data_IF_064693568689
#
_entry.id   IF_064693568689
#
_cell.length_a   1.000
_cell.length_b   1.000
_cell.length_c   1.000
_cell.angle_alpha   90.00
_cell.angle_beta   90.00
_cell.angle_gamma   90.00
#
_symmetry.space_group_name_H-M   'P 1'
#
loop_
_entity.id
_entity.type
_entity.pdbx_description
1 polymer ?
#
# COMPACT_ATOMS: atom_id res chain seq x y z
N UNK A 1 -15.21 7.88 10.34
CA UNK A 1 -14.66 8.16 9.30
C UNK A 1 -16.34 8.49 8.87
N UNK A 2 -16.71 9.87 8.17
CA UNK A 2 -18.11 9.92 7.15
C UNK A 2 -17.78 9.34 6.30
N UNK A 3 -19.06 8.39 6.58
CA UNK A 3 -19.69 7.22 5.60
C UNK A 3 -19.57 7.94 4.26
N UNK A 4 -20.31 9.27 3.93
CA UNK A 4 -20.60 9.53 2.66
C UNK A 4 -18.86 10.04 2.01
N UNK A 5 -18.20 10.84 2.95
CA UNK A 5 -16.66 10.59 2.41
C UNK A 5 -16.14 8.93 2.06
N UNK A 6 -16.47 8.19 2.69
CA UNK A 6 -16.33 6.76 2.48
C UNK A 6 -16.93 6.32 0.88
N UNK A 7 -17.90 6.55 0.85
CA UNK A 7 -18.82 6.07 -0.18
C UNK A 7 -18.26 6.61 -1.41
N UNK A 8 -18.07 8.11 -1.36
CA UNK A 8 -17.49 8.66 -2.14
C UNK A 8 -16.67 8.43 -3.24
N UNK A 9 -15.29 7.90 -2.59
CA UNK A 9 -14.03 7.44 -2.72
C UNK A 9 -14.01 6.33 -3.52
N UNK A 10 -15.11 5.33 -2.49
CA UNK A 10 -15.04 3.64 -2.94
C UNK A 10 -15.94 3.56 -4.03
N UNK A 11 -17.03 3.93 -4.25
CA UNK A 11 -17.93 3.88 -5.42
C UNK A 11 -17.80 4.51 -6.67
N UNK A 12 -17.85 5.99 -6.07
CA UNK A 12 -17.89 6.95 -7.49
C UNK A 12 -16.86 7.95 -8.08
N UNK A 13 -16.03 8.01 -7.20
CA UNK A 13 -14.96 8.22 -8.01
C UNK A 13 -13.82 7.32 -8.29
N UNK A 14 -14.15 6.31 -8.76
CA UNK A 14 -13.68 4.87 -9.49
C UNK A 14 -12.95 4.76 -10.70
N UNK A 15 -12.05 4.81 -11.39
CA UNK A 15 -11.36 4.97 -12.87
C UNK A 15 -10.44 3.68 -13.14
N UNK A 16 -10.85 2.82 -13.58
CA UNK A 16 -9.96 1.61 -14.51
C UNK A 16 -8.14 2.00 -14.31
N UNK A 17 -7.86 3.38 -14.77
CA UNK A 17 -6.61 3.34 -14.13
C UNK A 17 -6.21 4.22 -13.29
N UNK A 18 -7.29 4.77 -12.69
CA UNK A 18 -6.85 5.21 -10.86
C UNK A 18 -7.01 3.74 -10.33
N UNK A 19 -7.88 2.95 -10.37
CA UNK A 19 -7.50 1.35 -9.48
C UNK A 19 -6.44 1.23 -9.73
N UNK A 20 -5.75 0.87 -11.18
CA UNK A 20 -4.70 0.08 -11.36
C UNK A 20 -3.50 0.78 -10.60
N UNK A 21 -3.48 1.77 -10.94
CA UNK A 21 -2.57 3.14 -10.43
C UNK A 21 -2.93 2.84 -8.54
N UNK A 22 -3.35 2.87 -7.93
CA UNK A 22 -3.52 2.75 -6.35
C UNK A 22 -2.87 1.56 -6.36
N UNK A 23 -3.69 0.50 -6.36
CA UNK A 23 -3.52 -0.76 -6.45
C UNK A 23 -2.09 -0.95 -6.67
N UNK A 24 -1.70 -0.76 -7.93
CA UNK A 24 0.42 -0.97 -7.90
C UNK A 24 0.98 -0.32 -6.79
N UNK A 25 0.49 1.29 -6.50
CA UNK A 25 0.72 1.76 -5.90
C UNK A 25 1.14 1.25 -4.32
N UNK A 26 0.22 0.75 -4.01
CA UNK A 26 -0.05 0.17 -2.46
C UNK A 26 0.55 -1.33 -2.58
N UNK A 27 0.97 -2.24 -4.05
CA UNK A 27 1.62 -3.46 -3.33
C UNK A 27 3.06 -3.26 -3.05
N UNK A 28 3.52 -3.05 -1.70
CA UNK A 28 4.75 -2.70 -1.49
C UNK A 28 5.86 -3.67 -2.44
N UNK A 29 5.19 -5.17 -2.83
CA UNK A 29 6.27 -5.89 -3.02
C UNK A 29 6.82 -5.95 -4.38
N UNK A 30 6.03 -4.68 -5.25
CA UNK A 30 6.84 -4.29 -6.43
C UNK A 30 7.71 -3.26 -6.00
N UNK A 31 7.78 -2.66 -5.54
CA UNK A 31 8.72 -1.58 -5.57
C UNK A 31 9.78 -1.92 -3.94
N UNK A 32 9.88 -2.67 -3.42
CA UNK A 32 10.58 -3.22 -2.19
C UNK A 32 12.40 -3.65 -2.93
N UNK A 33 12.15 -4.17 -4.22
CA UNK A 33 13.51 -5.05 -4.73
C UNK A 33 14.23 -3.20 -4.82
N UNK A 34 13.33 -2.02 -5.59
CA UNK A 34 13.71 -1.10 -5.82
C UNK A 34 13.90 -0.13 -4.88
N UNK A 35 13.25 0.13 -4.22
CA UNK A 35 13.51 0.45 -2.62
C UNK A 35 15.03 -0.17 -1.77
N UNK A 36 15.21 -1.31 -2.33
CA UNK A 36 16.27 -2.30 -1.10
C UNK A 36 17.57 -1.48 -1.89
N UNK A 37 17.50 -1.44 -3.67
CA UNK A 37 18.95 -0.92 -3.75
C UNK A 37 18.93 0.24 -4.14
N UNK A 38 18.07 1.44 -4.10
CA UNK A 38 18.38 2.17 -3.66
C UNK A 38 18.82 2.97 -2.46
N UNK A 39 18.49 2.22 -1.29
CA UNK A 39 18.68 2.13 -0.22
C UNK A 39 20.58 1.68 -0.13
N UNK A 40 20.77 0.31 -0.47
CA UNK A 40 21.86 -0.05 -0.74
C UNK A 40 22.96 0.96 -1.11
N UNK A 41 22.51 1.39 -2.12
CA UNK A 41 23.35 2.12 -3.19
C UNK A 41 23.53 3.42 -2.27
N UNK A 42 22.69 4.32 -1.68
CA UNK A 42 22.58 5.12 -1.20
C UNK A 42 23.65 5.11 0.21
N UNK A 43 23.18 4.01 1.24
CA UNK A 43 24.34 3.83 1.71
C UNK A 43 25.91 3.65 1.29
N UNK A 44 25.77 3.16 0.63
CA UNK A 44 27.56 2.74 -0.58
C UNK A 44 28.00 3.93 -1.24
N UNK A 45 27.39 4.42 -1.84
CA UNK A 45 27.78 5.49 -2.50
C UNK A 45 27.40 6.62 -2.75
N UNK A 46 26.48 7.04 -1.59
CA UNK A 46 25.89 8.67 -0.85
C UNK A 46 26.61 9.20 -0.03
N UNK A 47 26.76 10.40 0.03
CA UNK A 47 27.85 10.83 0.92
C UNK A 47 26.76 11.35 2.33
N UNK A 48 27.45 11.78 3.21
CA UNK A 48 27.39 11.92 5.00
C UNK A 48 25.83 12.15 5.40
N UNK A 49 25.14 13.33 4.15
CA UNK A 49 23.73 13.65 4.85
C UNK A 49 22.54 12.84 3.74
N UNK A 50 23.19 11.99 2.97
CA UNK A 50 22.18 10.79 1.86
C UNK A 50 22.17 9.79 3.23
N UNK A 51 23.49 9.25 3.63
CA UNK A 51 23.42 7.75 4.25
C UNK A 51 22.41 8.73 5.63
N UNK A 52 22.75 9.60 5.95
CA UNK A 52 21.94 10.14 7.34
C UNK A 52 20.22 9.82 7.53
N UNK A 53 19.98 10.64 5.93
CA UNK A 53 18.53 10.02 5.85
C UNK A 53 18.33 8.59 5.79
N UNK A 54 18.75 8.00 4.93
CA UNK A 54 18.76 6.64 5.08
C UNK A 54 18.46 6.50 6.12
N UNK A 55 19.36 5.74 7.51
CA UNK A 55 19.29 5.57 8.31
C UNK A 55 18.02 6.31 8.77
N UNK A 56 17.78 7.65 9.40
CA UNK A 56 16.65 8.39 9.41
C UNK A 56 15.18 7.50 9.14
N UNK A 57 15.23 7.71 7.87
CA UNK A 57 13.64 6.81 7.07
C UNK A 57 13.85 5.43 7.64
N UNK A 58 14.95 4.44 7.92
CA UNK A 58 14.79 3.20 8.51
C UNK A 58 14.09 3.15 10.16
N UNK A 59 14.80 3.77 10.70
CA UNK A 59 14.57 4.18 12.28
C UNK A 59 13.03 4.29 12.15
N UNK A 60 12.63 5.61 11.33
CA UNK A 60 11.37 6.44 11.39
C UNK A 60 10.14 5.29 11.31
N UNK A 61 10.46 4.35 10.22
CA UNK A 61 9.88 3.05 9.80
C UNK A 61 9.63 2.51 10.45
N UNK A 62 10.72 1.94 11.29
CA UNK A 62 10.54 0.60 12.35
C UNK A 62 9.92 1.09 13.55
N UNK A 63 10.35 2.03 13.82
CA UNK A 63 9.31 2.94 15.34
C UNK A 63 7.88 3.03 14.74
N UNK A 64 7.58 3.43 13.68
CA UNK A 64 5.90 4.08 13.08
C UNK A 64 5.72 2.36 12.98
N UNK A 65 6.40 1.18 12.98
CA UNK A 65 5.59 -0.11 12.99
C UNK A 65 5.23 -0.35 14.15
N UNK A 66 6.16 -0.54 15.25
CA UNK A 66 6.29 -1.25 16.71
C UNK A 66 4.44 -0.40 17.46
N UNK A 67 4.80 1.22 17.16
CA UNK A 67 3.63 1.88 17.46
C UNK A 67 2.90 1.79 17.26
N UNK A 68 2.64 1.14 15.98
CA UNK A 68 1.45 0.79 15.01
C UNK A 68 0.68 0.08 15.47
N UNK A 69 1.62 -1.39 15.66
CA UNK A 69 1.41 -2.68 16.28
C UNK A 69 0.96 -2.64 17.11
N UNK A 70 1.31 -1.83 18.25
CA UNK A 70 0.72 -1.87 19.71
C UNK A 70 -0.88 -1.39 19.85
N UNK A 71 -0.55 0.24 18.65
CA UNK A 71 -1.99 0.63 18.79
C UNK A 71 -2.94 -0.11 18.09
N UNK A 72 -3.03 -0.78 17.10
CA UNK A 72 -4.04 -1.79 16.61
C UNK A 72 -4.29 -2.92 16.96
N UNK A 73 -3.49 -3.57 18.13
CA UNK A 73 -3.98 -4.42 19.35
C UNK A 73 -4.99 -3.65 20.64
N UNK A 74 -4.93 -2.66 20.51
CA UNK A 74 -5.31 -1.65 22.03
C UNK A 74 -7.13 -1.29 21.03
N UNK A 75 -7.02 -1.19 19.68
CA UNK A 75 -8.15 -0.22 19.53
C UNK A 75 -9.06 -0.83 19.02
N UNK A 76 -8.93 -2.63 18.59
CA UNK A 76 -9.66 -3.49 17.31
C UNK A 76 -10.77 -2.77 17.06
N UNK A 77 -10.43 -1.80 15.66
CA UNK A 77 -10.78 -1.32 15.05
C UNK A 77 -11.56 -2.23 13.78
N UNK A 78 -12.85 -2.48 13.37
CA UNK A 78 -13.01 -3.00 12.37
C UNK A 78 -12.71 -2.37 10.86
N UNK A 79 -12.10 -3.28 9.89
CA UNK A 79 -12.31 -2.51 8.44
C UNK A 79 -13.19 -2.83 7.63
N UNK A 80 -14.10 -1.29 7.01
CA UNK A 80 -14.99 -1.08 6.07
C UNK A 80 -15.54 -2.61 5.52
N UNK A 81 -14.73 -3.44 5.19
CA UNK A 81 -14.91 -4.71 4.10
C UNK A 81 -15.46 -5.78 5.19
N UNK A 82 -15.90 -5.80 6.76
CA UNK A 82 -15.98 -6.49 7.44
C UNK A 82 -17.56 -6.02 7.50
N UNK A 83 -17.87 -5.01 7.47
CA UNK A 83 -19.34 -4.66 7.81
C UNK A 83 -20.10 -3.90 7.03
N UNK A 84 -19.72 -3.71 5.89
CA UNK A 84 -20.78 -3.37 4.84
C UNK A 84 -19.97 -3.86 3.17
N UNK A 85 -20.93 -3.88 1.95
CA UNK A 85 -20.53 -4.09 0.65
C UNK A 85 -19.49 -2.82 0.77
N UNK A 86 -18.14 -3.60 0.17
CA UNK A 86 -17.18 -2.88 -0.47
C UNK A 86 -16.61 -3.16 -1.65
N UNK A 87 -16.48 -2.19 -2.89
CA UNK A 87 -15.67 -2.58 -4.19
C UNK A 87 -14.50 -2.93 -3.57
N UNK A 88 -13.76 -3.93 -3.89
CA UNK A 88 -12.12 -4.26 -4.00
C UNK A 88 -11.59 -4.87 -5.22
N UNK A 89 -10.08 -3.48 -5.27
CA UNK A 89 -9.85 -3.68 -6.69
C UNK A 89 -8.55 -4.51 -5.97
N UNK A 90 -8.11 -5.47 -6.19
CA UNK A 90 -7.23 -6.38 -6.83
C UNK A 90 -6.46 -7.03 -8.09
N UNK A 91 -5.19 -6.63 -7.72
CA UNK A 91 -3.97 -6.83 -8.95
C UNK A 91 -4.20 -8.32 -9.79
N UNK A 92 -4.13 -8.48 -10.44
CA UNK A 92 -3.77 -9.67 -11.20
C UNK A 92 -2.58 -10.52 -10.86
N UNK A 93 -2.85 -11.70 -10.43
CA UNK A 93 -1.35 -12.46 -10.20
C UNK A 93 -0.37 -12.69 -11.26
N UNK A 94 0.54 -12.10 -11.27
CA UNK A 94 1.50 -12.16 -12.47
C UNK A 94 3.16 -12.72 -11.63
N UNK A 95 3.95 -13.20 -12.51
CA UNK A 95 5.28 -14.10 -12.21
C UNK A 95 6.21 -12.91 -13.06
N UNK A 96 6.96 -12.18 -13.10
CA UNK A 96 7.55 -11.37 -11.90
C UNK A 96 6.50 -10.32 -11.55
N UNK A 97 6.28 -9.85 -10.24
CA UNK A 97 4.59 -9.14 -10.19
C UNK A 97 5.17 -7.66 -10.76
N UNK A 98 6.18 -6.94 -10.79
CA UNK A 98 5.22 -5.43 -12.05
C UNK A 98 5.11 -5.90 -12.85
N UNK A 99 4.63 -7.41 -13.64
CA UNK A 99 3.91 -7.40 -14.78
C UNK A 99 2.35 -7.57 -14.16
N UNK A 100 2.14 -7.05 -13.36
CA UNK A 100 0.55 -7.11 -12.59
C UNK A 100 -0.16 -5.79 -13.07
N UNK A 101 1.25 -4.60 -13.44
CA UNK A 101 0.85 -2.98 -13.32
C UNK A 101 0.45 -3.08 -14.77
N UNK A 102 0.55 -3.93 -15.90
CA UNK A 102 0.23 -4.30 -17.47
C UNK A 102 -0.87 -4.47 -17.59
N UNK A 103 -1.47 -5.51 -16.33
CA UNK A 103 -2.68 -6.22 -16.52
C UNK A 103 -4.20 -5.30 -15.98
N UNK A 104 -5.21 -5.45 -16.39
CA UNK A 104 -6.41 -4.62 -15.96
C UNK A 104 -7.03 -5.64 -14.37
N UNK A 105 -7.03 -4.67 -13.52
CA UNK A 105 -7.16 -4.82 -12.20
C UNK A 105 -8.61 -5.72 -11.83
N UNK A 106 -9.05 -6.53 -11.09
CA UNK A 106 -9.70 -7.62 -10.91
C UNK A 106 -10.50 -6.74 -9.99
N UNK A 107 -11.73 -6.36 -10.24
CA UNK A 107 -12.81 -6.11 -9.16
C UNK A 107 -13.71 -6.95 -8.43
N UNK A 108 -13.78 -6.90 -7.32
CA UNK A 108 -14.90 -7.88 -6.34
C UNK A 108 -15.37 -6.87 -5.40
N UNK A 109 -16.35 -7.73 -5.18
CA UNK A 109 -16.95 -6.90 -3.98
C UNK A 109 -17.28 -8.06 -2.91
N UNK A 110 -17.06 -7.50 -1.55
CA UNK A 110 -16.75 -7.32 -0.18
C UNK A 110 -17.68 -9.03 0.43
N UNK A 111 -18.75 -8.90 -0.51
CA UNK A 111 -20.03 -10.10 -0.30
C UNK A 111 -20.13 -10.55 -1.28
N UNK A 112 -19.54 -10.96 -1.95
CA UNK A 112 -19.84 -12.23 -2.97
C UNK A 112 -18.34 -12.81 -2.47
N UNK A 113 -18.96 -14.21 -2.62
CA UNK A 113 -18.33 -15.18 -2.25
C UNK A 113 -17.89 -15.95 -3.23
#
# INVERSE_FOLDING_TARGET
MDQSLFHAINQQWTSPALDLFMAGLSDSQIWMPFLIAIGIGTLVFGGFKARALVICLVSSVAIAGLVTTALKSNVGRHRPKHVQSVRMVQLQKARPKFLTLCKKPVIRFSDSA
#
